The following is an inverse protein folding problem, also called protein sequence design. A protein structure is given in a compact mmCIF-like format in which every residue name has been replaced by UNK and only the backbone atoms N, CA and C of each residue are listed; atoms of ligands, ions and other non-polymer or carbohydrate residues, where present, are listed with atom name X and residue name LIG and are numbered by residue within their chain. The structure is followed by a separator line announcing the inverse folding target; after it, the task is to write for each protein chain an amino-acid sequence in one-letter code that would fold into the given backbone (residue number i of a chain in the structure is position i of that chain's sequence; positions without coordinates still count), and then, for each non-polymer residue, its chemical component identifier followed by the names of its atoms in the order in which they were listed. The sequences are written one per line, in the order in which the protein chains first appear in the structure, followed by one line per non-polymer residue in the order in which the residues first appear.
data_IF_882447832601
#
_entry.id   IF_882447832601
#
_cell.length_a   1.000
_cell.length_b   1.000
_cell.length_c   1.000
_cell.angle_alpha   90.00
_cell.angle_beta   90.00
_cell.angle_gamma   90.00
#
_symmetry.space_group_name_H-M   'P 1'
#
loop_
_entity.id
_entity.type
_entity.pdbx_description
1 polymer ?
#
# COMPACT_ATOMS: atom_id res chain seq x y z
N UNK A 1 16.93 -20.53 48.55
CA UNK A 1 15.93 -19.28 48.20
C UNK A 1 16.21 -18.17 48.84
N UNK A 2 17.11 -18.20 50.12
CA UNK A 2 17.63 -16.92 50.59
C UNK A 2 19.28 -16.39 49.81
N UNK A 3 19.93 -17.26 49.17
CA UNK A 3 21.27 -16.45 48.78
C UNK A 3 21.02 -16.04 47.36
N UNK A 4 19.98 -16.23 46.44
CA UNK A 4 19.71 -15.62 45.39
C UNK A 4 18.62 -14.17 45.16
N UNK A 5 18.04 -14.31 46.60
CA UNK A 5 17.69 -12.86 46.57
C UNK A 5 18.88 -11.99 47.53
N UNK A 6 19.67 -12.84 48.27
CA UNK A 6 21.18 -11.54 48.05
C UNK A 6 21.55 -11.06 47.23
N UNK A 7 22.13 -12.20 45.95
CA UNK A 7 22.74 -11.76 45.18
C UNK A 7 22.03 -10.64 44.03
N UNK A 8 20.61 -10.65 44.04
CA UNK A 8 19.83 -9.90 43.03
C UNK A 8 20.01 -8.59 43.81
N UNK A 9 19.61 -8.66 44.75
CA UNK A 9 20.03 -7.03 45.88
C UNK A 9 20.99 -6.66 45.37
N UNK A 10 21.88 -7.51 45.65
CA UNK A 10 23.38 -7.11 45.86
C UNK A 10 24.01 -6.40 44.13
N UNK A 11 23.32 -6.79 43.15
CA UNK A 11 23.16 -6.26 41.55
C UNK A 11 22.56 -4.86 41.93
N UNK A 12 21.15 -5.12 41.80
CA UNK A 12 20.40 -4.23 42.01
C UNK A 12 20.83 -3.00 42.52
N UNK A 13 21.17 -2.71 43.78
CA UNK A 13 22.15 -1.82 44.59
C UNK A 13 23.71 -1.05 44.04
N UNK A 14 23.66 -2.16 43.16
CA UNK A 14 25.26 -1.64 42.41
C UNK A 14 25.00 -0.96 41.24
N UNK A 15 23.73 -1.11 40.94
CA UNK A 15 23.13 -0.77 39.45
C UNK A 15 22.32 1.22 39.68
N UNK A 16 22.13 0.68 40.89
CA UNK A 16 21.28 1.93 41.67
C UNK A 16 21.66 3.45 41.88
N UNK A 17 22.88 2.97 42.30
CA UNK A 17 24.17 3.69 42.76
C UNK A 17 25.08 4.20 42.37
N UNK A 18 24.91 3.82 40.82
CA UNK A 18 25.75 4.38 39.91
C UNK A 18 24.92 5.22 38.81
N UNK A 19 23.82 4.84 38.77
CA UNK A 19 23.13 5.99 37.62
C UNK A 19 23.48 7.60 38.11
N UNK A 20 24.09 8.06 38.93
CA UNK A 20 24.19 9.42 38.40
C UNK A 20 25.60 9.72 38.45
N UNK A 21 26.27 9.69 36.75
CA UNK A 21 27.52 10.38 36.39
C UNK A 21 28.28 9.24 35.20
N UNK A 22 28.67 9.93 34.36
CA UNK A 22 29.32 9.36 33.26
C UNK A 22 29.99 7.82 33.38
N UNK A 23 29.61 7.39 31.70
CA UNK A 23 30.43 5.88 31.58
C UNK A 23 31.63 5.24 32.18
N UNK A 24 31.73 4.72 33.47
CA UNK A 24 33.16 4.19 33.02
C UNK A 24 33.87 3.36 32.94
N UNK A 25 35.14 3.55 31.68
CA UNK A 25 35.76 2.53 30.74
C UNK A 25 36.04 1.32 32.14
N UNK A 26 35.46 -0.19 31.83
CA UNK A 26 35.97 -0.94 32.57
C UNK A 26 34.82 -2.20 33.34
N UNK A 27 33.86 -1.46 32.61
CA UNK A 27 32.32 -2.57 33.44
C UNK A 27 31.84 -3.78 32.51
N UNK A 28 32.89 -3.93 31.51
CA UNK A 28 32.79 -5.58 31.20
C UNK A 28 33.94 -6.10 31.50
N UNK A 29 35.09 -6.08 32.40
CA UNK A 29 35.90 -6.55 33.14
C UNK A 29 35.82 -6.75 34.07
N UNK A 30 34.94 -5.34 34.84
CA UNK A 30 34.67 -5.85 36.27
C UNK A 30 33.47 -6.91 35.91
N UNK A 31 32.69 -6.94 35.29
CA UNK A 31 31.17 -8.12 35.04
C UNK A 31 32.13 -9.43 34.85
N UNK A 32 33.43 -9.47 33.79
CA UNK A 32 33.78 -11.06 33.49
C UNK A 32 34.41 -10.87 35.14
N UNK A 33 35.25 -10.54 35.36
CA UNK A 33 35.95 -10.72 36.92
C UNK A 33 34.91 -11.35 38.05
N UNK A 34 33.99 -10.72 38.11
CA UNK A 34 32.62 -11.20 38.99
C UNK A 34 32.35 -12.68 38.49
N UNK A 35 32.03 -13.26 37.08
CA UNK A 35 31.71 -14.08 36.41
C UNK A 35 32.28 -15.31 37.03
N UNK A 36 33.68 -14.77 36.00
CA UNK A 36 34.82 -16.16 36.53
C UNK A 36 34.93 -16.19 38.48
N UNK A 37 35.06 -15.48 39.32
CA UNK A 37 34.87 -16.10 40.84
C UNK A 37 33.30 -16.66 41.28
N UNK A 38 32.80 -16.50 40.54
CA UNK A 38 31.39 -17.45 41.07
C UNK A 38 31.81 -18.72 40.63
N UNK A 39 31.86 -19.76 41.25
CA UNK A 39 31.71 -20.99 41.23
C UNK A 39 30.42 -21.44 40.16
N UNK A 40 30.12 -21.61 39.02
CA UNK A 40 29.21 -21.65 38.60
C UNK A 40 28.75 -23.51 38.31
N UNK A 41 27.88 -24.23 39.05
CA UNK A 41 27.42 -25.10 39.26
C UNK A 41 27.22 -25.98 37.88
N UNK A 42 27.67 -27.17 37.29
CA UNK A 42 27.70 -27.65 36.10
C UNK A 42 26.04 -27.53 35.75
N UNK A 43 25.69 -27.47 34.59
CA UNK A 43 24.38 -27.21 34.13
C UNK A 43 23.17 -28.26 34.35
N UNK A 44 24.03 -29.51 33.90
CA UNK A 44 23.15 -30.79 34.54
C UNK A 44 22.59 -30.79 35.93
N UNK A 45 22.63 -30.47 36.86
CA UNK A 45 22.47 -30.10 38.53
C UNK A 45 21.14 -29.64 38.36
N UNK A 46 20.92 -28.62 37.63
CA UNK A 46 19.41 -27.84 37.52
C UNK A 46 18.22 -28.62 36.88
N UNK A 47 18.42 -29.59 36.32
CA UNK A 47 17.64 -30.59 35.59
C UNK A 47 16.82 -31.23 36.35
N UNK A 48 17.06 -31.35 38.07
CA UNK A 48 16.37 -31.90 38.83
C UNK A 48 14.90 -31.16 39.59
N UNK A 49 15.28 -29.83 39.12
CA UNK A 49 13.84 -28.99 39.57
C UNK A 49 12.77 -29.00 38.83
N UNK A 50 13.02 -29.37 37.40
CA UNK A 50 11.80 -29.27 36.52
C UNK A 50 11.16 -30.56 36.41
N UNK A 51 11.25 -31.78 37.03
CA UNK A 51 10.50 -32.60 37.01
C UNK A 51 9.54 -33.19 38.18
N UNK A 52 8.60 -33.14 37.84
CA UNK A 52 7.68 -33.58 38.74
C UNK A 52 7.70 -34.99 39.62
N UNK A 53 7.90 -35.02 41.30
CA UNK A 53 8.71 -36.33 41.69
C UNK A 53 7.71 -37.02 41.90
N UNK A 54 6.71 -37.31 40.48
CA UNK A 54 5.70 -38.31 40.42
C UNK A 54 6.65 -39.18 39.10
N UNK A 55 7.50 -38.89 38.60
CA UNK A 55 8.73 -39.38 37.73
C UNK A 55 9.75 -40.44 38.34
N UNK A 56 10.19 -40.14 39.47
CA UNK A 56 11.04 -40.97 39.87
C UNK A 56 11.06 -42.71 40.52
N UNK A 57 9.84 -42.83 40.39
CA UNK A 57 9.43 -44.25 40.42
C UNK A 57 8.96 -45.07 39.38
N UNK A 58 9.33 -44.77 38.05
CA UNK A 58 9.39 -45.75 37.03
C UNK A 58 10.75 -46.34 36.70
N UNK A 59 10.72 -47.50 36.87
CA UNK A 59 11.90 -48.33 36.68
C UNK A 59 12.80 -47.79 35.34
N UNK A 60 14.25 -48.03 36.26
CA UNK A 60 15.41 -48.00 35.76
C UNK A 60 16.40 -47.45 34.68
N UNK A 61 15.22 -48.47 33.67
CA UNK A 61 15.68 -48.63 32.25
C UNK A 61 15.17 -48.79 31.42
N UNK A 62 13.43 -48.66 31.67
CA UNK A 62 12.99 -48.30 30.26
C UNK A 62 12.40 -46.52 30.21
N UNK A 63 12.04 -46.21 31.65
CA UNK A 63 11.97 -44.91 31.66
C UNK A 63 13.03 -43.74 30.99
N UNK A 64 14.29 -44.31 31.04
CA UNK A 64 15.30 -43.04 30.26
C UNK A 64 15.33 -43.27 28.66
N UNK A 65 14.73 -44.33 28.30
CA UNK A 65 14.86 -44.27 27.04
C UNK A 65 14.13 -43.80 26.20
N UNK A 66 12.74 -43.41 26.85
CA UNK A 66 11.31 -43.04 26.63
C UNK A 66 11.49 -41.60 26.89
N UNK A 67 12.24 -41.07 27.78
CA UNK A 67 12.51 -39.66 28.37
C UNK A 67 13.44 -39.09 27.27
N UNK A 68 14.52 -39.87 27.13
CA UNK A 68 15.29 -39.19 26.19
C UNK A 68 14.82 -38.91 25.08
N UNK A 69 13.92 -40.38 24.12
CA UNK A 69 13.31 -40.08 23.33
C UNK A 69 11.75 -38.60 22.84
N UNK A 70 11.35 -38.38 23.99
CA UNK A 70 10.59 -37.59 24.30
C UNK A 70 10.99 -36.17 24.34
N UNK A 71 12.07 -35.75 24.77
CA UNK A 71 13.02 -34.96 24.94
C UNK A 71 13.89 -34.69 23.56
N UNK A 72 13.73 -35.74 22.65
CA UNK A 72 14.76 -35.55 21.98
C UNK A 72 13.65 -35.14 20.81
N UNK A 73 12.32 -35.56 20.66
CA UNK A 73 11.61 -35.54 19.86
C UNK A 73 10.76 -34.05 20.19
N UNK A 74 10.66 -33.38 21.28
CA UNK A 74 10.00 -32.36 21.77
C UNK A 74 11.23 -31.05 21.23
N UNK A 75 12.88 -31.39 21.40
CA UNK A 75 13.91 -30.47 20.63
C UNK A 75 13.89 -30.66 18.89
N UNK A 76 13.37 -31.78 18.37
CA UNK A 76 13.20 -32.12 16.88
C UNK A 76 12.19 -31.08 16.47
N UNK A 77 10.57 -30.89 17.34
CA UNK A 77 9.84 -30.18 17.04
C UNK A 77 9.91 -28.93 17.24
N UNK A 78 10.68 -28.42 18.16
CA UNK A 78 11.42 -26.84 18.65
C UNK A 78 12.13 -26.44 17.92
N UNK A 79 12.95 -27.15 16.96
CA UNK A 79 14.04 -27.47 15.91
C UNK A 79 13.02 -26.77 14.65
N UNK A 80 12.18 -27.85 14.39
CA UNK A 80 11.19 -27.89 13.25
C UNK A 80 10.77 -26.82 13.10
N UNK A 81 9.82 -25.96 14.21
CA UNK A 81 9.45 -25.09 14.06
C UNK A 81 9.87 -23.90 13.67
N UNK A 82 11.18 -23.85 14.75
CA UNK A 82 12.20 -22.52 14.49
C UNK A 82 12.86 -22.71 13.38
N UNK A 83 12.79 -23.80 12.44
CA UNK A 83 12.99 -23.71 11.02
C UNK A 83 11.64 -23.05 10.08
N UNK A 84 11.08 -23.68 10.52
CA UNK A 84 9.18 -23.24 9.53
C UNK A 84 8.83 -22.25 10.44
N UNK A 85 9.18 -21.39 11.49
CA UNK A 85 9.31 -19.89 11.88
C UNK A 85 10.44 -19.12 11.78
N UNK A 86 11.20 -19.85 11.34
CA UNK A 86 13.00 -18.97 10.76
C UNK A 86 13.59 -19.33 9.84
N UNK A 87 12.51 -20.25 8.73
CA UNK A 87 12.93 -20.67 7.16
C UNK A 87 12.48 -19.02 6.92
N UNK A 88 13.79 -18.68 6.25
CA UNK A 88 13.98 -17.61 5.53
C UNK A 88 12.81 -16.75 3.96
N UNK A 89 11.94 -16.78 5.23
CA UNK A 89 10.40 -15.60 4.75
C UNK A 89 11.56 -14.42 4.18
N UNK A 90 11.13 -14.40 2.92
CA UNK A 90 11.32 -13.04 2.75
C UNK A 90 10.14 -12.27 3.19
N UNK A 91 11.07 -11.23 4.16
CA UNK A 91 10.23 -10.18 5.05
C UNK A 91 9.83 -9.37 3.85
N UNK A 92 8.23 -9.57 4.03
CA UNK A 92 7.60 -8.86 3.15
C UNK A 92 7.50 -7.35 3.06
N UNK A 93 7.81 -6.27 2.29
CA UNK A 93 8.10 -4.98 2.66
C UNK A 93 7.04 -4.55 3.28
N UNK A 94 6.80 -3.68 4.60
CA UNK A 94 5.36 -3.04 4.75
C UNK A 94 4.58 -2.34 4.14
N UNK A 95 3.51 -2.64 4.03
CA UNK A 95 2.64 -2.38 2.89
C UNK A 95 2.31 -0.67 2.57
N UNK A 96 2.58 -0.33 3.58
CA UNK A 96 2.98 1.68 4.00
C UNK A 96 3.88 1.96 4.44
N UNK A 97 4.56 3.31 4.74
CA UNK A 97 6.34 3.61 4.34
C UNK A 97 7.17 2.96 4.19
N UNK A 98 8.51 3.24 4.10
CA UNK A 98 9.61 2.54 3.29
C UNK A 98 9.49 2.00 2.73
N UNK A 99 10.28 1.06 1.77
CA UNK A 99 10.44 0.04 1.25
C UNK A 99 11.60 0.11 0.03
N UNK A 100 12.18 -1.04 0.02
CA UNK A 100 13.36 -0.77 -1.58
C UNK A 100 12.52 -1.01 -2.84
N UNK A 101 12.23 -0.04 -4.41
CA UNK A 101 11.94 -0.29 -5.13
C UNK A 101 12.46 -1.37 -5.79
N UNK A 102 11.42 -1.91 -6.18
CA UNK A 102 11.65 -3.77 -7.25
C UNK A 102 11.64 -3.12 -8.46
N UNK A 103 10.50 -3.96 -9.52
CA UNK A 103 10.48 -3.24 -11.25
C UNK A 103 9.31 -3.01 -11.22
N UNK A 104 9.07 -2.68 -11.80
CA UNK A 104 7.75 -1.35 -12.60
C UNK A 104 6.61 -2.51 -13.34
N UNK A 105 5.51 -2.11 -13.29
CA UNK A 105 4.92 -3.19 -14.51
C UNK A 105 4.48 -1.79 -14.79
N UNK A 106 4.12 -2.39 -16.08
CA UNK A 106 3.88 -0.92 -17.31
C UNK A 106 3.15 -2.07 -18.31
N UNK A 107 1.79 -0.88 -18.74
CA UNK A 107 1.04 -1.37 -19.99
C UNK A 107 1.59 -0.49 -21.20
N UNK A 108 1.70 -1.22 -22.21
CA UNK A 108 2.55 -0.94 -23.13
C UNK A 108 1.75 -1.88 -24.55
N UNK A 109 1.01 -0.92 -25.19
CA UNK A 109 0.24 -0.96 -26.33
C UNK A 109 -0.35 -2.18 -26.09
N UNK A 110 -1.53 -2.36 -24.72
CA UNK A 110 -2.34 -3.38 -24.61
C UNK A 110 -2.17 -4.71 -24.16
N UNK A 111 -0.78 -4.33 -23.71
CA UNK A 111 0.27 -5.55 -23.02
C UNK A 111 0.64 -4.87 -21.76
N UNK A 112 1.19 -5.79 -20.66
CA UNK A 112 1.52 -5.79 -19.61
C UNK A 112 2.84 -6.50 -19.68
N UNK A 113 3.75 -5.10 -19.41
CA UNK A 113 5.35 -5.25 -19.25
C UNK A 113 6.06 -5.56 -17.79
N UNK A 114 6.92 -5.82 -17.35
CA UNK A 114 7.45 -6.00 -16.42
C UNK A 114 9.34 -5.59 -16.92
N UNK A 115 9.38 -3.83 -16.32
CA UNK A 115 10.99 -3.05 -16.56
C UNK A 115 11.65 -3.26 -14.68
N UNK A 116 12.70 -3.28 -15.18
CA UNK A 116 13.95 -2.91 -13.90
C UNK A 116 13.52 -1.89 -13.22
N UNK A 117 13.81 -1.10 -11.77
CA UNK A 117 13.68 -0.25 -11.06
C UNK A 117 14.22 1.00 -11.94
N UNK A 118 14.98 1.15 -13.29
CA UNK A 118 15.31 2.75 -14.07
C UNK A 118 14.60 2.48 -15.17
N UNK A 119 13.46 1.29 -15.27
CA UNK A 119 12.06 1.33 -16.58
C UNK A 119 13.10 0.47 -17.64
N UNK A 120 14.60 -0.16 -17.78
CA UNK A 120 15.27 -0.85 -18.35
C UNK A 120 14.55 -2.12 -18.64
N UNK A 121 15.42 -2.96 -19.64
CA UNK A 121 15.40 -4.58 -19.49
C UNK A 121 13.85 -5.44 -19.47
N UNK A 122 12.97 -4.41 -20.41
CA UNK A 122 11.42 -4.94 -20.49
C UNK A 122 11.54 -5.92 -21.00
N UNK A 123 10.20 -6.76 -19.97
CA UNK A 123 10.10 -8.07 -20.43
C UNK A 123 8.41 -7.99 -20.84
N UNK A 124 8.06 -8.85 -21.84
CA UNK A 124 6.58 -8.75 -21.50
C UNK A 124 6.18 -9.69 -20.62
N UNK A 125 4.86 -9.81 -19.83
CA UNK A 125 4.28 -10.12 -18.80
C UNK A 125 3.02 -11.14 -19.18
N UNK A 126 2.04 -10.85 -19.97
CA UNK A 126 1.10 -11.00 -19.86
C UNK A 126 0.84 -10.03 -21.40
N UNK A 127 -0.34 -10.89 -22.18
CA UNK A 127 -0.83 -10.51 -23.34
C UNK A 127 -1.96 -10.93 -23.64
N UNK A 128 -2.98 -10.75 -23.86
CA UNK A 128 -4.55 -10.77 -24.13
C UNK A 128 -4.61 -11.19 -25.16
N UNK A 129 -6.21 -11.38 -25.90
CA UNK A 129 -6.46 -11.23 -27.27
C UNK A 129 -6.73 -10.23 -27.57
N UNK A 130 -6.98 -8.98 -26.25
CA UNK A 130 -7.37 -7.31 -26.28
C UNK A 130 -6.91 -6.47 -25.38
N UNK A 131 -7.13 -5.53 -24.97
CA UNK A 131 -6.62 -4.77 -24.38
C UNK A 131 -6.27 -5.40 -22.60
N UNK A 132 -4.82 -5.21 -22.04
CA UNK A 132 -4.43 -5.30 -20.69
C UNK A 132 -4.20 -4.19 -20.06
N UNK A 133 -4.27 -3.63 -18.98
CA UNK A 133 -3.81 -2.29 -18.90
C UNK A 133 -4.12 -1.99 -17.20
N UNK A 134 -3.62 -1.08 -16.68
CA UNK A 134 -3.87 -0.33 -15.56
C UNK A 134 -2.92 -1.24 -14.33
N UNK A 135 -2.00 -1.95 -14.56
CA UNK A 135 -1.17 -3.13 -14.04
C UNK A 135 -0.76 -2.26 -12.60
N UNK A 136 -0.99 -3.07 -11.36
CA UNK A 136 -1.13 -2.47 -9.90
C UNK A 136 -0.20 -3.61 -9.83
N UNK A 137 1.39 -3.57 -8.83
CA UNK A 137 1.13 -4.09 -7.60
C UNK A 137 0.73 -4.21 -6.29
N UNK A 138 0.69 -5.69 -5.63
CA UNK A 138 -0.07 -5.66 -4.23
C UNK A 138 1.25 -5.29 -3.47
N UNK A 139 0.90 -4.53 -2.05
CA UNK A 139 1.40 -4.30 -1.50
C UNK A 139 2.94 -5.30 -1.10
N UNK A 140 2.80 -6.22 -0.78
CA UNK A 140 3.68 -7.17 -0.78
C UNK A 140 4.40 -7.48 -1.73
N UNK A 141 4.39 -6.81 -3.09
CA UNK A 141 5.47 -6.76 -4.18
C UNK A 141 4.81 -8.74 -4.64
N UNK A 142 3.83 -9.27 -4.68
CA UNK A 142 4.15 -10.63 -5.11
C UNK A 142 3.26 -10.80 -5.93
N UNK A 143 2.24 -10.26 -6.19
CA UNK A 143 1.19 -10.61 -7.38
C UNK A 143 0.73 -9.07 -8.09
N UNK A 144 0.00 -9.12 -8.74
CA UNK A 144 -0.14 -7.88 -9.89
C UNK A 144 -1.76 -8.45 -10.32
N UNK A 145 -2.49 -6.73 -10.00
CA UNK A 145 -3.97 -6.91 -10.74
C UNK A 145 -3.99 -5.97 -11.64
N UNK A 146 -4.53 -6.24 -12.87
CA UNK A 146 -5.04 -5.52 -13.98
C UNK A 146 -6.20 -5.73 -14.69
N UNK A 147 -6.75 -5.00 -15.73
CA UNK A 147 -7.48 -4.98 -16.35
C UNK A 147 -7.27 -5.35 -17.47
N UNK A 148 -8.39 -6.20 -18.18
CA UNK A 148 -8.55 -7.28 -19.35
C UNK A 148 -9.98 -6.87 -20.13
N UNK A 149 -9.73 -6.23 -21.38
CA UNK A 149 -10.99 -6.09 -22.10
C UNK A 149 -11.20 -7.69 -22.61
N UNK A 150 -12.49 -7.36 -23.05
CA UNK A 150 -13.78 -8.49 -23.27
C UNK A 150 -13.54 -8.67 -24.71
N UNK A 151 -14.48 -9.65 -25.17
CA UNK A 151 -15.37 -9.62 -26.96
C UNK A 151 -15.99 -9.01 -26.59
N UNK A 152 -17.47 -8.76 -25.74
CA UNK A 152 -18.55 -8.09 -25.55
C UNK A 152 -18.27 -6.15 -25.32
N UNK A 153 -17.12 -6.01 -25.41
CA UNK A 153 -16.90 -4.50 -24.73
C UNK A 153 -16.90 -4.34 -23.01
N UNK A 154 -16.73 -5.22 -22.54
CA UNK A 154 -16.57 -5.31 -20.87
C UNK A 154 -15.44 -5.51 -20.81
N UNK A 155 -15.08 -5.16 -19.42
CA UNK A 155 -13.58 -5.45 -18.51
C UNK A 155 -13.52 -6.39 -17.49
N UNK A 156 -12.81 -7.12 -17.61
CA UNK A 156 -12.64 -7.76 -16.10
C UNK A 156 -11.09 -7.51 -15.51
N UNK A 157 -11.32 -7.60 -14.10
CA UNK A 157 -10.28 -7.14 -13.03
C UNK A 157 -9.45 -8.65 -13.12
N UNK A 158 -8.70 -8.61 -13.31
CA UNK A 158 -7.42 -10.23 -13.63
C UNK A 158 -6.64 -9.82 -12.38
N UNK A 159 -6.04 -10.74 -11.61
CA UNK A 159 -4.82 -11.05 -10.90
C UNK A 159 -3.81 -12.01 -11.37
N UNK A 160 -2.60 -12.05 -11.02
CA UNK A 160 -1.62 -12.84 -11.78
C UNK A 160 -0.56 -12.35 -10.13
N UNK A 161 0.36 -13.94 -10.28
CA UNK A 161 1.59 -13.37 -9.68
C UNK A 161 2.71 -12.88 -10.51
N UNK A 162 3.75 -12.08 -9.84
CA UNK A 162 4.31 -11.08 -9.90
C UNK A 162 5.56 -11.45 -11.67
N UNK A 163 5.52 -12.78 -11.17
CA UNK A 163 6.07 -13.65 -12.41
C UNK A 163 5.25 -13.57 -13.53
N UNK A 164 4.07 -13.38 -13.70
CA UNK A 164 3.34 -13.30 -14.98
C UNK A 164 2.49 -15.41 -14.87
N UNK A 165 2.69 -15.66 -14.30
CA UNK A 165 1.86 -16.91 -13.53
C UNK A 165 0.62 -17.29 -12.73
N UNK A 166 -0.21 -17.44 -12.81
CA UNK A 166 -1.40 -18.17 -12.17
C UNK A 166 -2.72 -17.02 -12.33
N UNK A 167 -2.44 -16.49 -13.71
CA UNK A 167 -3.50 -15.71 -13.94
C UNK A 167 -4.74 -16.08 -13.72
N UNK A 168 -5.62 -15.21 -12.94
CA UNK A 168 -7.05 -15.57 -12.22
C UNK A 168 -7.82 -14.60 -12.52
N UNK A 169 -9.54 -14.98 -12.92
CA UNK A 169 -10.37 -13.60 -12.79
C UNK A 169 -10.91 -13.27 -11.71
N UNK A 170 -11.14 -12.20 -11.40
CA UNK A 170 -11.54 -11.72 -10.42
C UNK A 170 -12.90 -11.03 -9.92
N UNK A 171 -13.27 -10.19 -11.06
CA UNK A 171 -13.98 -10.22 -11.55
C UNK A 171 -14.66 -10.08 -12.85
N UNK A 172 -15.80 -10.68 -13.22
CA UNK A 172 -15.60 -11.00 -15.06
C UNK A 172 -16.30 -10.01 -15.61
N UNK A 173 -17.09 -9.28 -15.93
CA UNK A 173 -17.97 -8.26 -16.20
C UNK A 173 -18.45 -7.08 -15.44
N UNK A 174 -17.13 -5.88 -15.79
CA UNK A 174 -17.61 -4.63 -15.49
C UNK A 174 -17.51 -3.94 -16.95
N UNK A 175 -18.41 -2.64 -16.54
CA UNK A 175 -18.75 -1.56 -17.74
C UNK A 175 -17.47 -0.73 -17.59
N UNK A 176 -16.67 -0.45 -19.10
CA UNK A 176 -15.39 0.15 -19.14
C UNK A 176 -16.11 1.42 -18.38
N UNK A 177 -15.22 2.01 -17.35
CA UNK A 177 -15.53 3.25 -16.46
C UNK A 177 -14.09 3.33 -16.01
N UNK A 178 -13.56 4.74 -15.54
CA UNK A 178 -12.38 5.20 -15.38
C UNK A 178 -12.64 4.08 -13.83
N UNK A 179 -12.06 3.11 -13.98
CA UNK A 179 -11.86 2.17 -13.07
C UNK A 179 -10.39 2.05 -11.78
N UNK A 180 -10.97 3.20 -10.28
CA UNK A 180 -9.93 3.10 -9.81
C UNK A 180 -9.49 1.69 -8.91
N UNK A 181 -8.45 1.24 -8.93
CA UNK A 181 -7.67 -0.15 -8.12
C UNK A 181 -7.60 0.47 -6.87
N UNK A 182 -7.48 -0.76 -5.76
CA UNK A 182 -7.15 -0.15 -4.45
C UNK A 182 -6.75 -2.07 -3.54
N UNK A 183 -5.48 -2.00 -3.37
CA UNK A 183 -5.47 -2.71 -2.44
C UNK A 183 -5.49 -2.87 -1.00
N UNK A 184 -5.88 -3.67 -0.20
CA UNK A 184 -5.66 -3.50 1.72
C UNK A 184 -4.22 -4.06 0.95
N UNK A 185 -3.70 -3.61 2.61
CA UNK A 185 -2.27 -3.18 3.14
C UNK A 185 -1.43 -4.71 3.38
N UNK A 186 -2.77 -5.90 3.49
CA UNK A 186 -2.51 -7.54 3.93
C UNK A 186 -1.73 -8.11 2.20
N UNK A 187 -2.35 -7.40 0.92
CA UNK A 187 -2.60 -7.84 -0.14
C UNK A 187 -3.41 -9.12 -0.80
N UNK A 188 -4.64 -9.24 0.25
CA UNK A 188 -5.45 -9.84 0.18
C UNK A 188 -6.93 -9.63 -0.48
N UNK A 189 -7.16 -7.87 -0.35
CA UNK A 189 -7.98 -7.74 -0.46
C UNK A 189 -7.97 -6.69 -2.08
N UNK A 190 -8.79 -6.15 -2.62
CA UNK A 190 -9.02 -4.83 -3.97
C UNK A 190 -10.14 -4.42 -3.82
N UNK A 191 -10.45 -2.94 -3.57
CA UNK A 191 -11.67 -2.54 -3.72
C UNK A 191 -11.69 -1.64 -5.15
N UNK A 192 -12.82 -1.62 -5.71
CA UNK A 192 -12.90 -1.00 -7.16
C UNK A 192 -13.94 -0.33 -7.18
N UNK A 193 -13.97 0.75 -7.80
CA UNK A 193 -15.61 0.84 -7.73
C UNK A 193 -16.16 1.15 -9.59
N UNK A 194 -17.17 0.08 -10.13
CA UNK A 194 -17.25 -0.23 -11.39
C UNK A 194 -18.79 -0.60 -11.57
N UNK A 195 -19.18 -0.44 -12.71
CA UNK A 195 -21.15 -0.96 -13.07
C UNK A 195 -20.78 -1.92 -13.34
N UNK A 196 -21.21 -3.34 -12.37
CA UNK A 196 -21.40 -4.78 -13.01
C UNK A 196 -22.09 -5.00 -14.07
N UNK A 197 -21.84 -5.68 -14.48
CA UNK A 197 -23.14 -6.08 -16.24
C UNK A 197 -23.59 -7.13 -15.77
N UNK A 198 -23.14 -7.92 -14.88
CA UNK A 198 -24.08 -9.46 -14.97
C UNK A 198 -25.03 -8.89 -13.38
N UNK A 199 -25.60 -7.59 -12.72
CA UNK A 199 -26.79 -7.35 -12.71
C UNK A 199 -28.23 -6.62 -13.19
N UNK A 200 -28.81 -7.72 -13.23
CA UNK A 200 -30.52 -7.60 -14.24
C UNK A 200 -30.80 -6.18 -14.07
N UNK A 201 -30.96 -5.87 -15.04
CA UNK A 201 -32.05 -4.73 -15.54
C UNK A 201 -31.90 -2.98 -14.60
N UNK A 202 -31.60 -2.34 -15.05
CA UNK A 202 -31.77 -0.96 -15.18
C UNK A 202 -32.47 -0.77 -15.99
N UNK A 203 -33.41 -0.26 -16.49
CA UNK A 203 -34.41 -0.39 -17.75
C UNK A 203 -33.43 0.60 -18.82
N UNK A 204 -33.54 -0.08 -19.62
CA UNK A 204 -32.57 0.54 -21.02
C UNK A 204 -33.68 1.93 -21.48
N UNK A 205 -32.47 3.10 -21.24
CA UNK A 205 -33.17 4.37 -21.31
C UNK A 205 -32.22 5.51 -20.41
N UNK A 206 -31.89 5.18 -19.58
CA UNK A 206 -32.10 6.17 -18.36
C UNK A 206 -30.26 5.99 -17.70
N UNK A 207 -29.03 6.13 -19.12
CA UNK A 207 -27.87 6.02 -19.09
C UNK A 207 -27.29 7.16 -18.50
N UNK A 208 -27.03 7.42 -17.61
CA UNK A 208 -26.14 8.58 -17.22
C UNK A 208 -24.68 8.33 -17.13
N UNK A 209 -23.52 8.25 -17.55
CA UNK A 209 -22.03 7.68 -17.68
C UNK A 209 -21.83 7.92 -16.13
N UNK A 210 -21.31 7.15 -15.40
CA UNK A 210 -20.75 7.59 -13.47
C UNK A 210 -21.82 7.62 -12.54
N UNK A 211 -23.08 7.15 -13.15
CA UNK A 211 -24.17 7.32 -12.39
C UNK A 211 -24.71 6.24 -11.19
N UNK A 212 -24.23 4.81 -12.06
CA UNK A 212 -24.54 3.39 -11.54
C UNK A 212 -23.33 2.35 -10.86
N UNK A 213 -22.39 3.58 -10.50
CA UNK A 213 -21.04 2.91 -10.10
C UNK A 213 -20.92 2.61 -8.66
N UNK A 214 -20.65 1.22 -8.59
CA UNK A 214 -21.01 0.60 -7.56
C UNK A 214 -19.28 0.03 -6.56
N UNK A 215 -19.25 0.27 -5.45
CA UNK A 215 -18.18 -0.47 -4.57
C UNK A 215 -17.84 -1.60 -4.55
N UNK A 216 -17.21 -1.97 -5.13
CA UNK A 216 -16.86 -4.05 -5.18
C UNK A 216 -15.87 -3.98 -4.14
N UNK A 217 -15.85 -5.19 -3.41
CA UNK A 217 -14.58 -5.54 -2.54
C UNK A 217 -14.04 -7.47 -3.10
N UNK A 218 -13.05 -7.70 -3.46
CA UNK A 218 -12.60 -9.02 -4.09
C UNK A 218 -11.97 -9.78 -3.03
N UNK A 219 -11.86 -10.62 -2.62
CA UNK A 219 -10.48 -11.31 -1.79
C UNK A 219 -10.58 -12.46 -2.84
N UNK A 220 -8.77 -12.03 -3.00
CA UNK A 220 -8.10 -12.27 -3.98
C UNK A 220 -7.38 -13.77 -3.98
N UNK A 221 -7.34 -14.27 -2.59
CA UNK A 221 -7.38 -15.31 -1.81
C UNK A 221 -8.33 -16.57 -2.41
N UNK A 222 -9.98 -16.04 -1.94
CA UNK A 222 -10.53 -16.99 -3.08
C UNK A 222 -11.24 -16.88 -3.98
N UNK A 223 -10.99 -15.69 -4.85
CA UNK A 223 -11.47 -15.74 -6.22
C UNK A 223 -12.69 -15.11 -6.35
N UNK A 224 -12.86 -14.15 -5.16
CA UNK A 224 -14.77 -13.78 -4.86
C UNK A 224 -14.45 -12.32 -4.81
N UNK A 225 -15.67 -11.76 -5.64
CA UNK A 225 -15.98 -9.99 -5.04
C UNK A 225 -17.28 -9.86 -4.98
N UNK A 226 -17.31 -8.43 -4.50
CA UNK A 226 -18.66 -8.85 -3.90
C UNK A 226 -19.51 -7.38 -3.90
N UNK A 227 -20.29 -7.04 -4.32
CA UNK A 227 -20.65 -5.42 -3.95
C UNK A 227 -21.18 -4.82 -2.40
N UNK A 228 -20.23 -3.82 -2.08
CA UNK A 228 -20.59 -3.41 -0.32
C UNK A 228 -21.67 -2.45 -0.51
N UNK A 229 -21.90 -2.08 0.61
CA UNK A 229 -22.74 -0.71 1.31
C UNK A 229 -24.48 -0.93 0.58
N UNK A 230 -25.09 -2.04 0.06
CA UNK A 230 -26.27 -2.15 -0.29
C UNK A 230 -26.54 -1.82 -1.74
N UNK A 231 -27.92 -1.71 -2.20
CA UNK A 231 -28.18 -1.17 -3.45
C UNK A 231 -28.30 0.11 -3.90
N UNK A 232 -28.11 0.78 -2.39
CA UNK A 232 -28.35 2.76 -2.85
C UNK A 232 -26.99 3.11 -2.03
N UNK A 233 -26.43 2.53 -2.58
CA UNK A 233 -24.76 2.93 -2.27
C UNK A 233 -24.32 2.83 -3.74
N UNK A 234 -24.05 3.91 -3.92
CA UNK A 234 -23.17 4.42 -5.56
C UNK A 234 -21.74 5.31 -4.95
N UNK A 235 -20.11 5.16 -5.34
CA UNK A 235 -18.93 5.74 -4.82
C UNK A 235 -18.39 4.91 -6.14
N UNK A 236 -17.10 6.06 -5.81
CA UNK A 236 -16.23 6.17 -6.71
C UNK A 236 -14.94 6.13 -5.64
N UNK A 237 -13.54 5.86 -6.26
CA UNK A 237 -12.38 6.42 -6.36
C UNK A 237 -12.41 5.43 -4.52
N UNK A 238 -12.79 3.95 -4.26
CA UNK A 238 -12.03 3.62 -3.16
C UNK A 238 -10.73 3.74 -2.94
N UNK A 239 -10.69 3.84 -1.34
CA UNK A 239 -9.21 3.74 -0.98
C UNK A 239 -8.87 3.02 0.02
N UNK A 240 -8.26 1.90 0.46
CA UNK A 240 -8.31 1.46 1.25
C UNK A 240 -7.37 2.16 2.17
N UNK A 241 -7.82 1.77 4.25
CA UNK A 241 -6.95 2.79 5.13
C UNK A 241 -5.79 1.39 5.34
N UNK A 242 -4.57 2.39 5.70
CA UNK A 242 -3.38 1.55 5.90
C UNK A 242 -3.13 0.34 6.96
N UNK A 243 -4.64 0.68 7.92
CA UNK A 243 -4.47 -0.72 8.71
C UNK A 243 -5.62 -2.23 8.29
N UNK A 244 -6.26 -1.51 7.04
CA UNK A 244 -7.40 -2.49 6.04
C UNK A 244 -8.73 -2.61 6.55
N UNK A 245 -8.82 -1.34 7.91
CA UNK A 245 -10.05 -1.92 8.34
C UNK A 245 -11.13 -0.84 7.68
N UNK A 246 -10.63 0.48 7.31
CA UNK A 246 -11.76 0.90 6.44
C UNK A 246 -11.61 1.39 4.81
N UNK A 247 -12.79 1.69 3.93
CA UNK A 247 -12.66 2.26 2.81
C UNK A 247 -12.72 3.80 2.93
N UNK A 248 -11.94 4.51 2.25
CA UNK A 248 -12.56 5.74 2.46
C UNK A 248 -12.94 6.12 0.62
N UNK A 249 -14.17 6.95 0.05
CA UNK A 249 -14.79 7.43 -1.13
C UNK A 249 -15.39 8.49 -1.45
N UNK A 250 -15.48 8.75 -2.63
CA UNK A 250 -16.52 9.95 -2.77
C UNK A 250 -17.73 8.67 -2.85
N UNK A 251 -18.84 9.53 -2.53
CA UNK A 251 -20.16 9.09 -2.76
C UNK A 251 -20.92 10.02 -3.50
N UNK A 252 -21.47 9.09 -4.92
CA UNK A 252 -22.40 9.67 -5.47
C UNK A 252 -23.78 9.84 -5.49
N UNK A 253 -24.55 10.39 -5.73
CA UNK A 253 -26.40 10.49 -5.72
C UNK A 253 -26.86 10.03 -6.67
N UNK A 254 -27.46 8.88 -7.13
CA UNK A 254 -28.57 8.80 -8.05
C UNK A 254 -29.26 9.83 -8.29
N UNK A 255 -28.92 10.38 -9.64
CA UNK A 255 -29.52 11.43 -10.16
C UNK A 255 -29.39 13.42 -9.97
N UNK A 256 -29.34 13.71 -10.78
CA UNK A 256 -28.90 15.01 -10.99
C UNK A 256 -29.66 16.26 -9.57
N UNK A 257 -30.48 15.75 -8.85
CA UNK A 257 -30.90 16.24 -7.63
C UNK A 257 -30.46 16.47 -6.34
N UNK A 258 -29.96 15.11 -6.43
CA UNK A 258 -28.83 15.19 -4.95
C UNK A 258 -27.45 15.69 -4.40
N UNK A 259 -27.50 16.14 -3.44
CA UNK A 259 -26.38 16.92 -2.68
C UNK A 259 -24.60 16.66 -3.31
N UNK A 260 -24.23 17.32 -3.85
CA UNK A 260 -22.76 17.48 -4.59
C UNK A 260 -21.74 16.25 -3.68
N UNK A 261 -21.12 15.20 -4.59
CA UNK A 261 -20.00 13.94 -4.42
C UNK A 261 -19.92 14.87 -2.76
N UNK A 262 -19.16 14.02 -1.97
CA UNK A 262 -18.73 14.59 -1.11
C UNK A 262 -17.86 13.02 -0.35
N UNK A 263 -17.00 13.18 0.40
CA UNK A 263 -15.96 12.57 1.27
C UNK A 263 -16.70 11.44 1.90
N UNK A 264 -16.71 9.73 2.11
CA UNK A 264 -17.14 9.01 3.12
C UNK A 264 -16.40 8.02 3.28
N UNK A 265 -16.50 7.06 4.60
CA UNK A 265 -15.72 6.18 4.92
C UNK A 265 -16.99 5.06 5.34
N UNK A 266 -16.62 3.98 5.08
CA UNK A 266 -17.21 3.27 5.54
C UNK A 266 -15.96 1.66 5.88
N UNK A 267 -16.27 0.52 6.35
CA UNK A 267 -15.92 -1.10 6.29
C UNK A 267 -16.27 -1.39 5.18
N UNK A 268 -15.02 -2.40 5.26
CA UNK A 268 -15.14 -3.35 3.98
C UNK A 268 -16.26 -4.19 3.65
N UNK A 269 -16.91 -4.35 4.76
CA UNK A 269 -17.98 -5.17 4.85
C UNK A 269 -19.68 -4.50 4.34
N UNK A 270 -19.42 -3.09 4.38
CA UNK A 270 -20.28 -1.96 3.67
C UNK A 270 -20.79 -1.24 5.20
N UNK A 271 -20.18 -1.47 6.15
CA UNK A 271 -21.25 -1.03 7.67
C UNK A 271 -20.32 -0.22 8.06
N UNK A 272 -20.66 0.71 8.74
CA UNK A 272 -19.85 2.18 9.41
C UNK A 272 -19.91 2.84 8.44
N UNK A 273 -21.09 2.81 7.64
CA UNK A 273 -21.04 4.59 6.67
C UNK A 273 -20.87 5.56 7.21
N UNK A 274 -20.01 6.62 7.04
CA UNK A 274 -20.25 8.06 7.82
C UNK A 274 -20.00 8.76 6.72
N UNK A 275 -20.29 10.22 6.61
CA UNK A 275 -19.47 11.52 5.97
C UNK A 275 -18.40 11.56 6.82
N UNK A 276 -16.86 11.96 6.05
CA UNK A 276 -16.30 12.69 6.36
C UNK A 276 -15.83 14.06 6.54
N UNK A 277 -16.26 14.66 4.93
CA UNK A 277 -16.70 15.74 5.20
C UNK A 277 -18.04 16.49 4.05
N UNK A 278 -18.23 17.19 4.31
CA UNK A 278 -19.57 17.66 3.41
C UNK A 278 -19.31 18.70 2.63
N UNK A 279 -17.86 19.02 1.80
CA UNK A 279 -17.39 20.18 1.00
C UNK A 279 -17.83 19.02 -0.55
N UNK A 280 -18.39 19.86 -1.56
CA UNK A 280 -18.66 19.49 -2.49
C UNK A 280 -17.60 18.92 -3.40
N UNK A 281 -17.62 18.25 -4.77
CA UNK A 281 -16.26 17.46 -4.84
C UNK A 281 -15.49 16.70 -4.61
N UNK A 282 -15.74 16.12 -2.79
CA UNK A 282 -15.09 15.09 -2.35
C UNK A 282 -14.64 13.60 -2.31
N UNK A 283 -14.02 13.95 -3.97
CA UNK A 283 -13.19 12.50 -4.54
C UNK A 283 -11.89 12.19 -4.42
N UNK A 284 -11.38 11.32 -5.05
CA UNK A 284 -9.93 11.22 -5.15
C UNK A 284 -9.46 10.71 -3.44
N UNK A 285 -9.77 10.08 -2.96
CA UNK A 285 -9.28 10.38 -1.41
C UNK A 285 -8.02 9.86 -1.30
N UNK A 286 -6.96 10.25 -0.42
CA UNK A 286 -5.51 9.61 -0.30
C UNK A 286 -4.68 9.64 0.68
N UNK A 287 -4.78 8.40 1.23
CA UNK A 287 -4.47 8.04 3.00
C UNK A 287 -3.16 8.56 3.37
N UNK A 288 -3.14 9.05 4.43
CA UNK A 288 -1.57 9.33 5.12
C UNK A 288 -1.39 7.69 5.34
N UNK A 289 0.34 7.42 5.41
CA UNK A 289 0.82 6.42 5.38
C UNK A 289 0.50 5.84 7.12
N UNK A 290 0.35 6.51 7.95
CA UNK A 290 0.21 6.55 9.25
C UNK A 290 -1.32 6.59 9.74
N UNK A 291 -2.53 6.70 8.52
CA UNK A 291 -3.64 6.36 8.61
C UNK A 291 -4.40 7.40 9.17
N UNK A 292 -3.86 8.62 10.04
CA UNK A 292 -4.32 9.76 10.71
C UNK A 292 -5.05 10.43 9.96
N UNK A 293 -4.82 10.72 8.51
CA UNK A 293 -5.28 12.02 7.78
C UNK A 293 -5.48 11.28 6.34
N UNK A 294 -6.34 12.36 5.81
CA UNK A 294 -6.91 11.80 4.46
C UNK A 294 -6.72 13.40 3.39
N UNK A 295 -5.99 13.02 2.28
CA UNK A 295 -5.65 14.09 1.66
C UNK A 295 -7.54 13.76 0.36
N UNK A 296 -7.75 15.06 0.42
CA UNK A 296 -8.90 14.71 -0.77
C UNK A 296 -9.23 15.70 -1.49
N UNK A 297 -10.51 15.86 -3.05
CA UNK A 297 -10.11 17.25 -3.57
C UNK A 297 -11.46 17.54 -3.39
N UNK A 298 -12.25 19.00 -3.29
CA UNK A 298 -13.13 19.37 -3.11
C UNK A 298 -13.23 20.79 -3.89
N UNK A 299 -15.00 21.32 -4.26
CA UNK A 299 -14.75 22.22 -5.09
C UNK A 299 -14.10 23.69 -3.63
N UNK A 300 -13.86 24.88 -4.65
CA UNK A 300 -13.58 25.74 -4.14
C UNK A 300 -14.72 26.55 -4.24
N UNK A 301 -15.13 28.05 -3.52
CA UNK A 301 -16.05 28.78 -3.93
C UNK A 301 -16.00 29.56 -5.41
N UNK A 302 -14.51 29.20 -6.25
CA UNK A 302 -14.48 29.50 -7.91
C UNK A 302 -14.91 28.56 -8.58
N UNK A 303 -14.97 27.51 -7.83
CA UNK A 303 -15.51 26.28 -8.41
C UNK A 303 -13.94 25.03 -9.21
N UNK A 304 -13.29 26.15 -9.34
CA UNK A 304 -11.61 24.95 -9.25
C UNK A 304 -11.87 23.99 -8.35
N UNK A 305 -10.74 22.71 -7.98
CA UNK A 305 -10.82 21.86 -7.35
C UNK A 305 -9.34 22.10 -6.64
N UNK A 306 -9.58 22.07 -5.25
CA UNK A 306 -9.03 22.73 -4.41
C UNK A 306 -8.19 21.23 -3.98
N UNK A 307 -7.02 21.06 -2.78
CA UNK A 307 -6.16 19.86 -2.04
C UNK A 307 -7.05 20.37 -0.30
N UNK A 308 -7.81 19.46 -0.03
CA UNK A 308 -7.72 19.09 1.22
C UNK A 308 -7.42 18.53 1.92
N UNK A 309 -6.84 18.58 3.37
CA UNK A 309 -6.68 17.70 4.39
C UNK A 309 -7.87 17.45 5.24
N UNK A 310 -8.41 16.06 6.12
CA UNK A 310 -8.82 16.23 6.94
C UNK A 310 -8.40 14.68 7.78
N UNK A 311 -8.82 14.99 9.17
CA UNK A 311 -8.07 13.85 9.84
C UNK A 311 -9.05 12.84 9.91
N UNK A 312 -8.94 11.32 10.17
CA UNK A 312 -9.71 10.56 9.92
C UNK A 312 -10.66 10.57 11.17
N UNK A 313 -11.07 11.10 11.84
CA UNK A 313 -12.25 11.27 12.74
C UNK A 313 -13.39 12.27 12.41
N UNK A 314 -13.12 13.34 11.17
CA UNK A 314 -13.80 13.97 10.91
C UNK A 314 -13.37 15.40 10.95
N UNK A 315 -12.66 15.77 11.88
CA UNK A 315 -12.40 17.45 12.41
C UNK A 315 -11.46 17.76 11.56
N UNK A 316 -10.63 19.07 12.00
CA UNK A 316 -9.48 19.55 11.40
C UNK A 316 -9.67 19.44 9.35
N UNK A 317 -10.53 19.73 8.73
CA UNK A 317 -10.47 20.03 7.57
C UNK A 317 -10.41 21.51 7.31
N UNK A 318 -9.37 21.45 6.65
CA UNK A 318 -7.99 22.51 6.24
C UNK A 318 -7.98 22.44 4.57
N UNK A 319 -8.16 23.25 4.08
CA UNK A 319 -7.81 24.01 2.67
C UNK A 319 -5.70 24.07 2.62
N UNK A 320 -5.37 23.27 1.47
CA UNK A 320 -4.38 23.04 1.76
C UNK A 320 -3.19 24.07 0.56
N UNK A 321 -4.06 23.63 -0.77
CA UNK A 321 -4.07 24.74 -2.08
C UNK A 321 -5.26 25.85 -2.05
N UNK A 322 -4.60 27.06 -2.79
CA UNK A 322 -5.66 27.78 -2.90
C UNK A 322 -5.29 28.37 -4.39
N UNK A 323 -5.50 27.96 -4.85
CA UNK A 323 -4.98 28.26 -7.10
C UNK A 323 -5.84 28.08 -7.47
N UNK A 324 -5.98 29.49 -8.58
CA UNK A 324 -7.00 29.67 -9.61
C UNK A 324 -7.38 28.31 -10.99
N UNK A 325 -6.56 27.16 -10.42
CA UNK A 325 -5.91 25.68 -11.54
C UNK A 325 -6.84 24.88 -10.66
N UNK A 326 -7.15 23.60 -11.16
CA UNK A 326 -7.60 22.44 -10.88
C UNK A 326 -6.55 21.14 -10.38
N UNK A 327 -6.39 21.20 -9.24
CA UNK A 327 -5.66 20.44 -8.66
C UNK A 327 -6.47 18.60 -8.57
N UNK A 328 -5.18 17.46 -9.08
CA UNK A 328 -6.08 16.26 -9.41
C UNK A 328 -5.18 15.46 -8.62
N UNK A 329 -5.47 14.29 -8.53
CA UNK A 329 -4.55 13.11 -7.89
C UNK A 329 -3.64 13.10 -7.27
N UNK A 330 -3.82 13.50 -5.71
CA UNK A 330 -3.11 13.36 -4.82
C UNK A 330 -2.59 12.40 -4.41
N UNK A 331 -1.00 11.82 -3.97
CA UNK A 331 -0.60 11.26 -3.58
C UNK A 331 0.47 11.12 -2.50
N UNK A 332 0.28 10.29 -1.30
CA UNK A 332 1.33 10.53 0.22
C UNK A 332 2.63 10.67 -0.52
N UNK A 333 3.87 10.69 0.09
CA UNK A 333 4.75 9.60 -0.15
C UNK A 333 5.08 8.90 1.18
N UNK A 334 6.08 7.75 0.93
CA UNK A 334 6.19 6.57 1.58
C UNK A 334 6.11 7.04 3.09
N UNK A 335 6.71 8.11 3.30
CA UNK A 335 7.25 8.28 4.96
C UNK A 335 5.95 9.27 5.06
N UNK A 336 4.96 9.96 4.14
CA UNK A 336 4.08 10.59 4.51
C UNK A 336 4.49 12.20 4.92
N UNK A 337 5.63 12.46 4.46
CA UNK A 337 6.08 14.00 4.72
C UNK A 337 5.46 15.06 3.85
N UNK A 338 5.07 14.51 2.56
CA UNK A 338 4.96 15.19 1.34
C UNK A 338 4.00 14.72 0.68
N UNK A 339 3.11 15.38 -0.46
CA UNK A 339 2.22 14.89 -1.27
C UNK A 339 2.24 15.37 -2.61
N UNK A 340 2.33 14.73 -3.37
CA UNK A 340 2.53 14.94 -4.90
C UNK A 340 0.98 15.15 -5.57
N UNK A 341 0.83 15.79 -6.41
CA UNK A 341 -0.29 16.24 -7.05
C UNK A 341 -0.31 16.71 -8.87
N UNK A 342 -1.05 16.93 -9.43
CA UNK A 342 -1.21 17.29 -10.59
C UNK A 342 -1.96 18.62 -10.41
N UNK A 343 -1.47 19.73 -11.13
CA UNK A 343 -1.92 21.67 -11.42
C UNK A 343 -2.43 21.65 -12.98
N UNK A 344 -3.73 21.84 -13.35
CA UNK A 344 -4.34 21.49 -14.72
C UNK A 344 -4.46 23.54 -14.80
N UNK A 345 -3.15 23.83 -16.21
CA UNK A 345 -3.29 25.21 -16.14
C UNK A 345 -4.49 25.34 -17.13
N UNK A 346 -5.27 24.44 -17.73
CA UNK A 346 -6.03 24.92 -18.59
C UNK A 346 -7.19 23.91 -18.46
N UNK A 347 -8.67 23.88 -18.03
CA UNK A 347 -9.57 23.45 -18.14
C UNK A 347 -10.22 22.72 -19.38
N UNK A 348 -9.00 22.77 -20.54
CA UNK A 348 -9.56 22.27 -22.01
C UNK A 348 -8.37 21.28 -22.30
N UNK A 349 -7.00 21.55 -21.41
CA UNK A 349 -5.68 20.76 -21.90
C UNK A 349 -5.38 19.77 -20.92
N UNK A 350 -4.74 18.55 -21.99
CA UNK A 350 -4.24 17.52 -21.40
C UNK A 350 -2.62 17.85 -20.83
N UNK A 351 -2.55 18.83 -20.68
CA UNK A 351 -1.07 19.16 -19.52
C UNK A 351 -1.64 19.54 -18.35
N UNK A 352 -0.79 19.08 -17.71
CA UNK A 352 -0.43 19.57 -16.43
C UNK A 352 0.84 19.72 -15.69
N UNK A 353 0.94 20.51 -14.43
CA UNK A 353 2.08 20.34 -13.66
C UNK A 353 2.27 19.40 -12.90
N UNK A 354 3.40 18.70 -12.28
CA UNK A 354 3.42 17.82 -11.30
C UNK A 354 4.02 18.68 -10.33
N UNK A 355 3.33 18.59 -9.04
CA UNK A 355 3.82 19.68 -7.56
C UNK A 355 3.62 18.96 -6.61
N UNK A 356 4.99 18.90 -5.66
CA UNK A 356 5.34 18.07 -4.38
C UNK A 356 5.08 19.04 -3.13
N UNK A 357 4.29 18.76 -2.37
CA UNK A 357 4.14 19.97 -1.59
C UNK A 357 4.60 19.28 -0.02
N UNK A 358 5.32 20.20 0.50
CA UNK A 358 5.72 19.32 2.10
C UNK A 358 4.90 19.78 3.07
N UNK A 359 4.45 18.98 3.87
CA UNK A 359 3.39 18.91 4.43
C UNK A 359 3.55 19.95 5.82
N UNK A 360 4.84 19.82 6.01
CA UNK A 360 5.02 20.20 7.36
C UNK A 360 5.31 21.99 7.62
N UNK A 361 5.70 22.65 6.12
CA UNK A 361 6.03 23.52 6.05
C UNK A 361 4.82 24.85 4.90
N UNK A 362 4.05 23.41 4.45
CA UNK A 362 3.28 23.77 2.99
C UNK A 362 3.95 24.43 1.89
N UNK A 363 5.31 24.26 1.59
CA UNK A 363 6.09 24.70 0.75
C UNK A 363 5.48 23.63 -0.48
N UNK A 364 5.55 23.93 -2.19
CA UNK A 364 5.41 23.40 -3.10
C UNK A 364 6.82 23.75 -3.75
N UNK A 365 6.77 22.37 -4.76
CA UNK A 365 8.16 22.18 -5.38
C UNK A 365 7.61 21.77 -6.83
N UNK A 366 7.57 23.01 -7.79
CA UNK A 366 7.41 22.12 -9.45
C UNK A 366 7.87 21.26 -10.10
N UNK A 367 7.97 20.06 -10.12
CA UNK A 367 8.83 19.05 -11.72
C UNK A 367 8.72 19.58 -12.88
N UNK A 368 10.06 20.22 -13.50
CA UNK A 368 9.76 20.37 -14.48
C UNK A 368 9.16 19.18 -15.69
N UNK A 369 8.26 19.82 -16.39
CA UNK A 369 7.36 18.30 -17.45
C UNK A 369 6.68 18.86 -18.06
N UNK A 370 5.95 18.68 -19.34
CA UNK A 370 4.77 18.60 -19.93
C UNK A 370 3.78 16.89 -19.21
N UNK A 371 3.79 17.23 -18.08
CA UNK A 371 2.74 16.08 -18.03
C UNK A 371 1.19 16.24 -17.95
N UNK A 372 0.74 14.26 -17.91
CA UNK A 372 -0.30 14.38 -18.92
C UNK A 372 -1.53 14.47 -17.30
N UNK A 373 -2.93 15.10 -17.88
CA UNK A 373 -3.56 15.30 -16.74
C UNK A 373 -3.94 13.90 -16.28
N UNK A 374 -4.25 12.54 -16.85
CA UNK A 374 -5.26 12.15 -16.99
C UNK A 374 -4.47 10.40 -15.80
N UNK A 375 -2.96 10.43 -15.20
CA UNK A 375 -2.29 9.28 -15.05
C UNK A 375 -2.04 9.91 -13.39
N UNK A 376 -2.16 9.67 -12.70
CA UNK A 376 -1.71 9.81 -10.96
C UNK A 376 -0.42 9.95 -10.77
N UNK A 377 0.44 10.26 -10.13
CA UNK A 377 2.20 10.49 -9.93
C UNK A 377 1.98 9.35 -9.50
N UNK A 378 3.54 8.43 -9.29
CA UNK A 378 3.71 7.12 -8.67
C UNK A 378 5.35 7.33 -7.58
N UNK A 379 5.26 7.46 -6.88
CA UNK A 379 5.63 7.14 -5.55
C UNK A 379 6.78 6.27 -5.79
N UNK A 380 8.16 6.28 -5.85
CA UNK A 380 8.69 5.05 -5.57
C UNK A 380 9.05 4.32 -4.27
N UNK A 381 8.87 3.56 -3.76
CA UNK A 381 8.71 2.53 -2.56
C UNK A 381 9.82 2.96 -1.73
N UNK A 382 11.10 4.06 -1.91
CA UNK A 382 11.61 4.35 -0.95
C UNK A 382 11.55 6.04 -0.87
N UNK A 383 10.31 6.38 -1.52
CA UNK A 383 10.00 7.97 -1.71
C UNK A 383 11.31 8.86 -1.98
N UNK A 384 12.15 8.10 -2.86
CA UNK A 384 13.43 9.24 -3.32
C UNK A 384 12.73 9.89 -4.60
N UNK A 385 11.74 8.87 -5.71
CA UNK A 385 11.43 9.43 -6.88
C UNK A 385 10.04 9.28 -6.86
N UNK A 386 9.92 10.09 -8.04
CA UNK A 386 8.06 9.55 -8.56
C UNK A 386 8.55 9.62 -10.14
N UNK A 387 7.03 8.48 -10.63
CA UNK A 387 6.95 8.49 -11.48
C UNK A 387 5.93 9.32 -12.51
N UNK A 388 6.18 9.80 -13.34
CA UNK A 388 5.53 10.91 -13.98
C UNK A 388 5.10 10.62 -15.39
N UNK A 389 3.95 10.91 -16.00
CA UNK A 389 3.75 10.36 -17.22
C UNK A 389 3.62 11.95 -17.99
N UNK A 390 4.73 11.73 -19.50
CA UNK A 390 5.02 13.29 -19.98
C UNK A 390 4.37 12.86 -21.31
N UNK A 391 3.92 14.02 -21.61
CA UNK A 391 3.66 14.26 -23.46
C UNK A 391 4.11 14.61 -24.04
N UNK A 392 4.90 14.29 -25.30
CA UNK A 392 5.66 15.09 -26.24
C UNK A 392 7.16 14.73 -25.98
N UNK A 393 7.92 14.90 -27.43
CA UNK A 393 9.06 15.19 -26.95
C UNK A 393 9.28 16.78 -26.84
N UNK A 394 10.28 17.42 -26.13
CA UNK A 394 10.84 19.11 -25.76
C UNK A 394 10.37 19.76 -27.32
N UNK A 395 10.58 19.39 -28.29
CA UNK A 395 10.85 19.84 -29.62
C UNK A 395 9.58 19.70 -30.23
N UNK A 396 8.29 19.63 -29.91
CA UNK A 396 7.13 19.75 -30.66
C UNK A 396 5.94 19.10 -29.53
N UNK A 397 5.71 19.93 -28.86
CA UNK A 397 4.34 19.94 -28.14
C UNK A 397 3.09 20.24 -28.53
N UNK A 398 2.57 19.69 -29.38
CA UNK A 398 1.30 19.34 -30.60
C UNK A 398 1.45 18.64 -31.62
N UNK A 399 2.18 17.75 -31.97
CA UNK A 399 1.79 16.84 -32.81
C UNK A 399 1.03 15.61 -32.31
N UNK A 400 0.63 14.94 -33.16
CA UNK A 400 -1.11 13.71 -32.34
C UNK A 400 0.41 12.63 -32.69
N UNK A 401 1.56 12.76 -33.09
CA UNK A 401 2.45 12.00 -33.18
C UNK A 401 3.78 11.68 -32.11
N UNK A 402 3.52 12.82 -31.11
CA UNK A 402 4.20 12.65 -30.19
C UNK A 402 4.46 11.29 -29.20
N UNK A 403 5.51 10.83 -28.80
CA UNK A 403 5.59 9.16 -27.92
C UNK A 403 5.12 9.47 -26.69
N UNK A 404 4.59 9.01 -26.02
CA UNK A 404 4.21 9.12 -25.21
C UNK A 404 4.83 8.83 -23.86
N UNK A 405 5.79 9.59 -22.86
CA UNK A 405 7.01 8.43 -22.55
C UNK A 405 6.54 9.22 -20.82
N UNK A 406 7.16 7.78 -20.12
CA UNK A 406 7.41 7.69 -18.41
C UNK A 406 8.57 8.35 -18.28
N UNK A 407 8.96 9.05 -16.98
CA UNK A 407 10.03 9.89 -16.73
C UNK A 407 10.03 9.60 -15.25
N UNK A 408 11.14 9.66 -14.57
CA UNK A 408 11.52 9.31 -13.64
C UNK A 408 11.81 10.27 -12.78
N UNK A 409 11.80 11.35 -12.01
CA UNK A 409 12.04 12.48 -11.54
C UNK A 409 12.41 12.28 -10.18
N UNK A 410 13.74 12.94 -9.49
CA UNK A 410 14.48 13.09 -8.00
C UNK A 410 12.77 14.12 -7.37
N UNK A 411 12.83 13.47 -6.27
CA UNK A 411 11.37 13.70 -5.57
C UNK A 411 12.29 15.02 -4.25
N UNK A 412 13.16 15.51 -4.37
CA UNK A 412 14.08 16.07 -3.67
C UNK A 412 14.21 17.74 -4.19
N UNK A 413 14.71 17.13 -5.74
CA UNK A 413 14.87 18.92 -6.25
C UNK A 413 13.90 19.20 -7.59
N UNK A 414 13.43 17.71 -7.73
CA UNK A 414 12.40 18.15 -8.93
C UNK A 414 13.22 18.09 -10.28
N UNK A 415 14.37 17.51 -10.73
CA UNK A 415 14.92 17.16 -11.59
C UNK A 415 14.80 16.05 -12.32
N UNK A 416 14.67 15.37 -13.73
CA UNK A 416 14.39 14.64 -14.37
C UNK A 416 15.53 13.74 -14.22
N UNK A 417 15.33 12.32 -13.85
CA UNK A 417 16.41 11.74 -13.50
C UNK A 417 16.65 10.70 -14.83
N UNK A 418 15.65 9.97 -15.39
CA UNK A 418 15.62 8.84 -16.47
C UNK A 418 14.15 9.00 -17.49
N UNK A 419 14.34 9.44 -18.57
CA UNK A 419 13.84 9.36 -19.78
C UNK A 419 13.62 7.97 -19.99
N UNK A 420 11.89 7.74 -20.21
CA UNK A 420 11.74 6.32 -20.84
C UNK A 420 10.83 6.77 -21.89
N UNK A 421 11.18 6.55 -23.31
CA UNK A 421 10.32 6.41 -24.46
C UNK A 421 9.77 5.22 -24.56
N UNK A 422 8.06 5.37 -24.57
CA UNK A 422 7.48 4.50 -24.51
C UNK A 422 5.99 4.91 -25.17
N UNK A 423 5.95 4.31 -26.34
CA UNK A 423 4.83 4.57 -27.12
C UNK A 423 3.53 4.12 -26.69
N UNK A 424 2.56 4.37 -26.55
CA UNK A 424 1.22 3.93 -26.27
C UNK A 424 1.05 3.55 -24.63
N UNK A 425 1.48 3.93 -23.42
CA UNK A 425 1.48 3.58 -21.94
C UNK A 425 0.35 4.09 -21.54
N UNK A 426 -0.40 3.57 -20.58
CA UNK A 426 -1.40 3.46 -19.85
C UNK A 426 -1.13 3.91 -18.46
N UNK A 427 -0.55 2.99 -17.70
CA UNK A 427 -0.39 3.34 -16.41
C UNK A 427 0.94 2.36 -15.85
N UNK A 428 1.33 3.02 -14.97
CA UNK A 428 2.73 2.02 -14.41
C UNK A 428 2.32 1.66 -12.96
N UNK A 429 3.33 0.63 -12.26
CA UNK A 429 3.22 0.81 -10.87
C UNK A 429 4.78 0.10 -10.46
N UNK A 430 5.24 0.61 -8.93
CA UNK A 430 6.54 0.08 -8.71
C UNK A 430 5.85 -1.09 -7.71
N UNK A 431 6.73 -2.01 -8.31
CA UNK A 431 6.67 -3.13 -7.10
C UNK A 431 7.65 -3.23 -5.67
N UNK A 432 7.38 -3.10 -5.02
CA UNK A 432 8.20 -2.81 -2.88
C UNK A 432 8.33 -4.03 -2.78
N UNK A 433 9.77 -3.78 -2.63
CA UNK A 433 10.65 -4.83 -1.76
C UNK A 433 10.64 -4.85 -0.43
N UNK A 434 10.81 -5.75 0.51
CA UNK A 434 11.78 -5.67 1.85
C UNK A 434 13.03 -5.15 1.71
N UNK A 435 13.27 -4.28 2.91
CA UNK A 435 14.27 -3.38 2.77
C UNK A 435 15.27 -4.18 3.56
#
# INVERSE_FOLDING_TARGET
MTAQMDADRTMLDYFVARSTSTRPDGLLEAALTVVGQTRQRPAWRTLDWWLPSAWADLGAWYGRRVAIVAVVGLLIAVLLSLVVLGGSGHRLPPPFGLAKPGAIAMDIGGDIYLADANGGNRTKLFAGPHWDGHAMFSPDGTKIVFESGQDDNSTALMVMRADGTGTATLISRMAEDDTVISWSSDSRWIATAARPMDEVSVPSGSHVPGVDVRIIVGDVGRGTASIVGGSELFGHDPRWSPDGTMLAFGRNYRCCSGPPDSLWLMRPDGTGLRQLSSLPGGGVPAWSPDGRRIAFLAEGIDRDSDLYLVDVDGNHVQKITDTPLDESFPVWSPDGTKIAFLTNQNPYGIKAEMEILDVSDGRVTTLQGPFVTANPPVWSPDGSHILGYVWGTPDDPGSVQSQDALAIFDATNGSEAVDIPIAGLYDSSWQRLAP
#
